data_IF_379019987480
#
_entry.id   IF_379019987480
#
_cell.length_a   1.000
_cell.length_b   1.000
_cell.length_c   1.000
_cell.angle_alpha   90.00
_cell.angle_beta   90.00
_cell.angle_gamma   90.00
#
_symmetry.space_group_name_H-M   'P 1'
#
loop_
_entity.id
_entity.type
_entity.pdbx_description
1 polymer ?
#
# COMPACT_ATOMS: atom_id res chain seq x y z
N UNK A 1 30.15 18.33 -10.54
CA UNK A 1 28.49 18.26 -10.35
C UNK A 1 28.49 19.69 -10.87
N UNK A 2 28.00 20.15 -11.87
CA UNK A 2 27.39 21.51 -12.16
C UNK A 2 26.26 21.94 -11.83
N UNK A 3 25.90 23.35 -10.43
CA UNK A 3 24.68 23.15 -9.91
C UNK A 3 23.99 23.51 -10.83
N UNK A 4 24.00 24.28 -12.50
CA UNK A 4 22.69 23.76 -13.24
C UNK A 4 21.90 22.62 -13.25
N UNK A 5 22.91 21.70 -13.85
CA UNK A 5 22.60 20.53 -13.73
C UNK A 5 21.67 19.74 -12.30
N UNK A 6 22.51 19.97 -11.29
CA UNK A 6 22.10 19.87 -10.26
C UNK A 6 19.90 20.51 -10.18
N UNK A 7 19.64 21.67 -10.30
CA UNK A 7 18.52 22.23 -9.80
C UNK A 7 17.82 21.45 -11.10
N UNK A 8 18.39 21.37 -12.60
CA UNK A 8 17.37 21.00 -13.49
C UNK A 8 17.00 19.51 -13.63
N UNK A 9 17.81 18.33 -13.32
CA UNK A 9 17.67 17.34 -12.88
C UNK A 9 16.13 16.53 -12.80
N UNK A 10 15.91 17.20 -11.32
CA UNK A 10 14.27 16.56 -10.65
C UNK A 10 13.22 17.18 -11.63
N UNK A 11 13.42 18.86 -11.81
CA UNK A 11 12.34 19.07 -12.95
C UNK A 11 12.23 18.30 -14.02
N UNK A 12 13.15 18.02 -14.58
CA UNK A 12 13.24 17.33 -15.72
C UNK A 12 12.92 15.69 -15.88
N UNK A 13 12.98 15.32 -15.01
CA UNK A 13 12.47 13.86 -14.44
C UNK A 13 10.99 14.33 -14.16
N UNK A 14 10.39 14.92 -13.79
CA UNK A 14 8.43 15.14 -13.52
C UNK A 14 8.45 15.68 -14.92
N UNK A 15 9.05 16.57 -15.79
CA UNK A 15 8.45 16.66 -16.76
C UNK A 15 7.89 15.85 -17.68
N UNK A 16 9.37 15.00 -17.91
CA UNK A 16 9.38 13.58 -18.63
C UNK A 16 8.20 12.92 -18.41
N UNK A 17 7.89 12.63 -16.64
CA UNK A 17 7.41 11.34 -16.35
C UNK A 17 5.21 11.75 -16.50
N UNK A 18 5.37 12.93 -16.83
CA UNK A 18 3.95 13.03 -16.44
C UNK A 18 3.73 13.78 -18.13
N UNK A 19 4.59 13.36 -19.31
CA UNK A 19 4.45 13.27 -20.92
C UNK A 19 4.29 15.24 -21.08
N UNK A 20 5.10 15.73 -20.42
CA UNK A 20 4.71 17.10 -20.67
C UNK A 20 5.59 18.26 -21.86
N UNK A 21 5.87 18.70 -22.26
CA UNK A 21 6.57 19.00 -23.06
C UNK A 21 7.43 19.59 -22.36
N UNK A 22 9.53 19.41 -22.68
CA UNK A 22 9.98 20.56 -22.45
C UNK A 22 10.10 21.87 -22.43
N UNK A 23 10.44 22.52 -21.71
CA UNK A 23 10.34 23.74 -21.21
C UNK A 23 12.04 24.78 -22.38
N UNK A 24 11.30 25.84 -22.74
CA UNK A 24 12.96 26.48 -23.83
C UNK A 24 14.08 26.36 -22.79
N UNK A 25 14.34 26.61 -21.57
CA UNK A 25 15.52 26.11 -20.48
C UNK A 25 15.89 24.93 -20.53
N UNK A 26 14.83 23.65 -20.44
CA UNK A 26 15.10 22.16 -20.81
C UNK A 26 16.21 22.30 -22.00
N UNK A 27 15.17 22.66 -22.99
CA UNK A 27 16.01 22.15 -24.28
C UNK A 27 17.21 22.55 -24.87
N UNK A 28 17.29 23.72 -23.96
CA UNK A 28 18.82 24.38 -24.52
C UNK A 28 19.77 23.95 -23.28
N UNK A 29 19.65 23.20 -21.93
CA UNK A 29 20.60 23.06 -21.54
C UNK A 29 20.92 21.16 -21.99
N UNK A 30 19.89 20.97 -22.27
CA UNK A 30 19.93 19.16 -23.35
C UNK A 30 21.22 19.34 -24.52
N UNK A 31 21.17 20.49 -24.63
CA UNK A 31 21.43 20.71 -26.45
C UNK A 31 22.92 20.58 -25.81
N UNK A 32 23.25 21.73 -24.73
CA UNK A 32 24.46 22.18 -24.01
C UNK A 32 25.20 21.10 -23.21
N UNK A 33 24.39 20.06 -22.87
CA UNK A 33 24.92 19.08 -21.62
C UNK A 33 24.78 17.54 -22.07
N UNK A 34 25.61 16.89 -22.38
CA UNK A 34 25.68 15.12 -22.64
C UNK A 34 25.05 14.21 -21.31
N UNK A 35 25.61 14.80 -20.02
CA UNK A 35 24.98 14.23 -19.52
C UNK A 35 23.86 14.55 -18.78
N UNK A 36 23.46 15.31 -19.07
CA UNK A 36 21.79 15.57 -18.47
C UNK A 36 21.16 15.16 -19.90
N UNK A 37 21.72 15.17 -21.27
CA UNK A 37 20.66 14.69 -22.29
C UNK A 37 20.83 13.21 -22.35
N UNK A 38 21.94 12.36 -22.09
CA UNK A 38 21.67 10.97 -21.12
C UNK A 38 20.68 10.57 -20.30
N UNK A 39 20.56 11.16 -19.44
CA UNK A 39 19.28 11.21 -18.48
C UNK A 39 18.24 11.14 -18.53
N UNK A 40 17.71 12.32 -19.68
CA UNK A 40 16.51 12.53 -20.53
C UNK A 40 16.46 11.14 -20.87
N UNK A 41 17.12 10.65 -22.21
CA UNK A 41 17.04 9.31 -22.25
C UNK A 41 16.54 8.22 -21.74
N UNK A 42 17.13 7.52 -20.62
CA UNK A 42 17.42 6.97 -19.25
C UNK A 42 15.94 6.88 -18.89
N UNK A 43 15.42 8.44 -18.42
CA UNK A 43 13.96 8.54 -18.40
C UNK A 43 13.49 8.21 -19.43
N UNK A 44 12.90 8.33 -20.37
CA UNK A 44 12.35 7.92 -21.27
C UNK A 44 12.08 6.83 -21.51
N UNK A 45 13.30 5.92 -21.20
CA UNK A 45 13.03 4.36 -21.53
C UNK A 45 12.24 3.97 -20.45
N UNK A 46 12.28 4.56 -19.30
CA UNK A 46 11.51 4.33 -18.32
C UNK A 46 10.08 4.34 -18.74
N UNK A 47 9.70 5.64 -19.17
CA UNK A 47 8.24 5.82 -19.38
C UNK A 47 8.14 5.19 -20.17
N UNK A 48 8.42 4.63 -21.24
CA UNK A 48 8.25 3.84 -22.38
C UNK A 48 8.23 2.13 -21.54
N UNK A 49 8.57 2.56 -21.01
CA UNK A 49 8.30 0.96 -20.50
C UNK A 49 7.21 0.66 -19.69
N UNK A 50 6.87 1.14 -18.63
CA UNK A 50 6.00 2.11 -18.16
C UNK A 50 4.24 1.83 -19.01
N UNK A 51 4.45 2.52 -20.55
CA UNK A 51 3.70 2.46 -20.70
C UNK A 51 3.02 1.53 -21.78
N UNK A 52 4.30 0.55 -21.86
CA UNK A 52 3.75 -0.82 -22.52
C UNK A 52 3.21 -1.53 -21.59
N UNK A 53 3.91 -1.25 -20.03
CA UNK A 53 3.33 -2.03 -19.22
C UNK A 53 1.66 -1.87 -18.76
N UNK A 54 1.07 -0.54 -19.22
CA UNK A 54 -0.28 -0.57 -18.93
C UNK A 54 -0.79 -0.53 -19.38
N UNK A 55 -1.11 -1.44 -20.63
CA UNK A 55 -1.97 -2.30 -21.20
C UNK A 55 -3.24 -1.80 -21.53
N UNK A 56 -3.71 -0.54 -20.90
CA UNK A 56 -4.99 -0.24 -21.10
C UNK A 56 -5.48 1.23 -21.90
N UNK A 57 -6.11 1.59 -22.54
CA UNK A 57 -6.13 2.48 -23.28
C UNK A 57 -6.16 3.90 -22.46
N UNK A 58 -5.19 4.60 -22.02
CA UNK A 58 -5.18 6.12 -21.81
C UNK A 58 -6.56 6.69 -22.88
N UNK A 59 -7.61 6.54 -22.01
CA UNK A 59 -8.70 7.33 -22.63
C UNK A 59 -8.01 8.55 -22.73
N UNK A 60 -7.80 9.78 -23.32
CA UNK A 60 -7.23 11.29 -23.96
C UNK A 60 -8.50 11.91 -23.18
N UNK A 61 -8.26 11.92 -22.12
CA UNK A 61 -9.09 13.09 -21.67
C UNK A 61 -8.96 14.24 -22.12
N UNK A 62 -9.98 14.80 -22.30
CA UNK A 62 -9.53 16.27 -22.70
C UNK A 62 -8.57 16.94 -22.08
N UNK A 63 -7.93 17.68 -22.94
CA UNK A 63 -6.29 18.42 -22.53
C UNK A 63 -6.86 19.67 -21.26
N UNK A 64 -6.15 19.41 -20.06
CA UNK A 64 -6.56 20.04 -18.69
C UNK A 64 -6.46 21.86 -19.50
N UNK A 65 -7.66 21.91 -19.88
CA UNK A 65 -8.12 23.47 -19.75
C UNK A 65 -7.64 24.12 -18.82
N UNK A 66 -7.12 25.88 -18.21
CA UNK A 66 -6.96 26.66 -17.21
C UNK A 66 -7.45 25.94 -16.57
N UNK A 67 -7.03 25.12 -15.12
CA UNK A 67 -7.65 25.10 -13.85
C UNK A 67 -7.92 26.69 -13.51
N UNK A 68 -8.64 27.03 -13.48
CA UNK A 68 -9.89 28.41 -12.18
C UNK A 68 -9.75 27.16 -11.17
N UNK A 69 -8.60 27.80 -10.01
CA UNK A 69 -8.53 27.49 -9.20
C UNK A 69 -9.53 27.42 -8.52
N UNK A 70 -10.36 26.20 -8.36
CA UNK A 70 -11.74 25.23 -7.71
C UNK A 70 -11.07 25.88 -5.91
N UNK A 71 -11.89 27.14 -5.82
CA UNK A 71 -11.35 27.80 -4.46
C UNK A 71 -11.82 27.37 -3.44
N UNK A 72 -11.01 26.95 -2.59
CA UNK A 72 -11.25 25.89 -1.34
C UNK A 72 -10.12 24.90 -0.91
N UNK A 73 -9.90 23.76 -1.74
CA UNK A 73 -8.73 22.70 -1.09
C UNK A 73 -8.10 23.27 -0.62
N UNK A 74 -7.20 23.92 -0.75
CA UNK A 74 -5.72 24.61 0.12
C UNK A 74 -6.37 24.63 1.60
N UNK A 75 -7.40 25.89 1.77
CA UNK A 75 -7.97 26.32 2.80
C UNK A 75 -8.18 25.32 3.41
N UNK A 76 -9.14 24.40 2.92
CA UNK A 76 -9.63 23.03 3.79
C UNK A 76 -8.56 21.99 3.94
N UNK A 77 -7.79 22.02 3.83
CA UNK A 77 -6.61 21.20 3.68
C UNK A 77 -5.71 21.98 5.15
N UNK A 78 -5.27 22.86 5.09
CA UNK A 78 -4.72 23.87 5.82
C UNK A 78 -5.39 23.52 7.19
N UNK A 79 -6.73 23.61 6.99
CA UNK A 79 -7.67 23.51 8.56
C UNK A 79 -7.80 22.52 8.85
N UNK A 80 -7.50 21.21 8.36
CA UNK A 80 -8.06 19.90 8.70
C UNK A 80 -6.49 19.62 9.58
N UNK A 81 -5.50 19.92 8.88
CA UNK A 81 -3.70 19.44 9.46
C UNK A 81 -3.78 20.46 10.74
N UNK A 82 -4.40 21.71 10.98
CA UNK A 82 -4.23 22.28 12.02
C UNK A 82 -5.09 21.90 13.50
N UNK A 83 -6.61 21.25 12.87
CA UNK A 83 -7.45 20.67 13.53
C UNK A 83 -6.71 19.04 14.76
N UNK A 84 -6.43 18.37 13.70
CA UNK A 84 -5.76 17.49 13.84
C UNK A 84 -3.94 17.33 15.04
N UNK A 85 -3.63 18.92 14.90
CA UNK A 85 -2.46 18.83 15.74
C UNK A 85 -2.97 19.66 16.88
N UNK A 86 -4.19 20.07 17.30
CA UNK A 86 -4.91 20.82 18.11
C UNK A 86 -5.21 19.41 19.26
N UNK A 87 -5.98 18.74 18.42
CA UNK A 87 -6.91 17.26 19.19
C UNK A 87 -5.79 16.47 19.54
N UNK A 88 -4.55 15.77 19.33
CA UNK A 88 -3.47 14.95 19.54
C UNK A 88 -2.98 15.58 21.14
N UNK A 89 -3.25 16.89 21.48
CA UNK A 89 -2.14 17.02 22.82
C UNK A 89 -3.01 16.81 23.78
N UNK A 90 -4.53 17.31 23.80
CA UNK A 90 -5.44 16.68 24.77
C UNK A 90 -5.78 15.10 25.24
N UNK A 91 -5.09 14.31 23.52
CA UNK A 91 -5.66 13.03 24.11
C UNK A 91 -4.88 12.11 24.47
N UNK A 92 -3.22 12.44 24.51
CA UNK A 92 -2.26 12.25 26.05
C UNK A 92 -2.67 12.17 27.07
N UNK A 93 -3.10 12.99 28.06
CA UNK A 93 -3.56 13.10 29.11
C UNK A 93 -4.65 12.05 29.48
N UNK A 94 -5.59 11.11 28.00
CA UNK A 94 -7.11 10.82 29.32
C UNK A 94 -6.37 9.44 28.84
N UNK A 95 -5.75 8.57 28.24
CA UNK A 95 -5.34 7.04 28.06
C UNK A 95 -4.44 6.48 29.27
N UNK A 96 -4.09 7.08 30.46
CA UNK A 96 -3.20 6.48 31.67
C UNK A 96 -3.86 5.68 32.19
N UNK A 97 -5.76 5.51 32.62
CA UNK A 97 -6.53 4.57 33.27
C UNK A 97 -7.00 3.52 33.10
N UNK A 98 -7.04 2.85 31.88
CA UNK A 98 -8.42 1.87 31.44
C UNK A 98 -7.20 0.57 31.05
N UNK A 99 -5.47 0.20 32.35
CA UNK A 99 -5.20 -0.89 31.41
C UNK A 99 -6.00 -2.25 33.01
N UNK A 100 -6.89 -2.75 32.60
CA UNK A 100 -7.26 -3.80 33.21
C UNK A 100 -8.60 -4.54 32.63
N UNK A 101 -8.21 -6.18 32.53
CA UNK A 101 -9.69 -6.82 32.34
C UNK A 101 -9.94 -6.60 30.78
N UNK A 102 -9.58 -8.17 29.93
CA UNK A 102 -10.79 -9.04 29.67
C UNK A 102 -9.58 -10.25 28.78
N UNK A 103 -8.99 -11.24 29.61
CA UNK A 103 -8.40 -12.55 29.31
C UNK A 103 -9.68 -13.16 29.36
N UNK A 104 -9.73 -14.29 28.34
CA UNK A 104 -10.27 -15.42 28.61
C UNK A 104 -12.16 -15.60 27.52
N UNK A 105 -11.69 -16.76 27.09
CA UNK A 105 -13.10 -17.38 25.90
C UNK A 105 -12.78 -16.99 24.88
N UNK A 106 -12.43 -17.92 23.48
CA UNK A 106 -12.45 -19.42 23.73
C UNK A 106 -12.05 -20.42 22.66
N UNK A 107 -11.31 -21.03 22.87
CA UNK A 107 -11.19 -22.22 21.81
C UNK A 107 -12.15 -23.21 21.79
N UNK A 108 -12.85 -23.07 20.68
CA UNK A 108 -13.52 -24.62 20.01
C UNK A 108 -13.90 -24.85 18.50
N UNK A 109 -13.75 -26.22 18.29
CA UNK A 109 -14.28 -26.41 17.02
C UNK A 109 -13.80 -26.29 15.73
N UNK A 110 -12.86 -26.97 14.87
CA UNK A 110 -12.14 -27.76 14.13
C UNK A 110 -13.44 -28.64 13.30
N UNK A 111 -14.39 -27.69 12.41
CA UNK A 111 -14.97 -28.62 11.09
C UNK A 111 -14.13 -28.18 9.74
N UNK A 112 -13.78 -29.62 9.45
CA UNK A 112 -13.35 -29.66 7.98
C UNK A 112 -14.55 -29.09 6.92
N UNK A 113 -14.68 -27.53 6.14
CA UNK A 113 -15.81 -27.84 4.88
C UNK A 113 -14.70 -27.82 3.75
N UNK A 114 -14.95 -28.98 2.80
CA UNK A 114 -14.47 -29.29 1.56
C UNK A 114 -14.25 -28.15 0.85
N UNK A 115 -12.69 -28.22 -0.08
CA UNK A 115 -12.73 -27.21 -1.20
C UNK A 115 -11.52 -27.08 -1.52
N UNK A 116 -10.88 -27.80 -2.35
CA UNK A 116 -9.65 -28.34 -3.33
C UNK A 116 -8.63 -28.39 -2.48
N UNK A 117 -7.65 -29.57 -2.08
CA UNK A 117 -6.82 -29.61 -1.66
C UNK A 117 -5.23 -28.45 -2.17
N UNK A 118 -4.71 -28.04 -1.70
CA UNK A 118 -3.57 -27.28 -1.68
C UNK A 118 -2.24 -27.98 -0.86
N UNK A 119 -1.40 -28.25 -1.08
CA UNK A 119 -0.04 -29.13 0.21
C UNK A 119 -0.29 -28.41 1.63
N UNK A 120 -0.88 -29.05 2.55
CA UNK A 120 -0.60 -29.09 3.63
C UNK A 120 0.91 -28.21 4.32
N UNK A 121 0.94 -26.59 4.56
CA UNK A 121 2.03 -26.27 4.39
C UNK A 121 2.70 -26.57 5.62
N UNK A 122 4.27 -27.35 4.79
CA UNK A 122 5.68 -28.00 5.82
C UNK A 122 5.43 -27.02 7.46
N UNK A 123 5.52 -25.65 6.72
CA UNK A 123 5.48 -24.72 8.82
C UNK A 123 4.21 -23.98 8.95
N UNK A 124 3.12 -24.23 9.50
CA UNK A 124 1.85 -23.34 9.20
C UNK A 124 2.05 -21.95 9.96
N UNK A 125 2.23 -20.61 9.17
CA UNK A 125 2.27 -19.85 10.13
C UNK A 125 1.09 -19.66 10.44
N UNK A 126 0.64 -19.30 11.74
CA UNK A 126 -0.67 -19.07 12.70
C UNK A 126 -1.26 -17.49 12.08
N UNK A 127 -2.57 -17.20 11.53
CA UNK A 127 -2.76 -15.91 11.43
C UNK A 127 -4.07 -15.74 12.37
N UNK A 128 -4.40 -14.65 12.87
CA UNK A 128 -5.42 -14.39 13.95
C UNK A 128 -6.01 -13.11 13.79
N UNK A 129 -7.03 -12.69 13.90
CA UNK A 129 -7.90 -11.30 13.85
C UNK A 129 -7.90 -10.51 15.34
N UNK A 130 -7.19 -9.25 15.05
CA UNK A 130 -7.34 -8.61 16.99
C UNK A 130 -8.57 -7.60 16.78
N UNK A 131 -9.66 -8.21 16.59
CA UNK A 131 -10.89 -7.25 16.45
C UNK A 131 -11.52 -7.69 15.34
N UNK A 132 -12.24 -6.14 14.66
CA UNK A 132 -13.31 -6.15 13.48
C UNK A 132 -12.80 -5.64 12.06
N UNK A 133 -12.82 -6.14 10.94
CA UNK A 133 -12.62 -5.29 10.03
C UNK A 133 -13.44 -3.87 9.88
N UNK A 134 -12.41 -3.16 9.76
CA UNK A 134 -12.98 -1.76 9.77
C UNK A 134 -13.03 -1.12 8.67
N UNK A 135 -13.87 -0.87 8.29
CA UNK A 135 -14.69 -0.32 6.67
C UNK A 135 -13.69 1.17 6.44
N UNK A 136 -13.82 1.20 5.38
CA UNK A 136 -12.58 2.11 5.33
C UNK A 136 -13.37 3.33 3.38
N UNK A 137 -12.82 4.00 2.88
CA UNK A 137 -13.50 4.67 2.22
C UNK A 137 -12.99 4.10 1.09
N UNK A 138 -11.72 3.91 0.99
CA UNK A 138 -10.69 2.80 -0.19
C UNK A 138 -10.73 1.55 0.13
N UNK A 139 -11.71 0.76 1.05
CA UNK A 139 -11.35 -0.36 1.35
C UNK A 139 -11.57 -1.06 2.47
N UNK A 140 -11.27 -1.71 2.89
CA UNK A 140 -10.95 -2.58 4.46
C UNK A 140 -9.69 -2.53 4.83
N UNK A 141 -9.63 -2.09 6.49
CA UNK A 141 -8.57 -2.45 7.11
C UNK A 141 -9.20 -3.49 8.29
N UNK A 142 -8.05 -4.76 8.00
CA UNK A 142 -7.99 -5.82 8.92
C UNK A 142 -6.96 -6.51 10.32
N UNK A 143 -7.43 -5.56 11.47
CA UNK A 143 -6.30 -5.81 12.87
C UNK A 143 -5.80 -6.97 12.45
N UNK A 144 -4.86 -7.98 12.63
CA UNK A 144 -4.15 -9.59 12.86
C UNK A 144 -2.84 -9.38 13.45
N UNK A 145 -2.61 -10.28 13.81
CA UNK A 145 -1.85 -11.23 14.55
C UNK A 145 -1.22 -11.83 14.00
N UNK A 146 0.24 -12.20 13.93
CA UNK A 146 1.13 -13.43 13.12
C UNK A 146 2.20 -13.77 14.08
N UNK A 147 1.86 -15.56 14.20
CA UNK A 147 3.02 -16.02 14.99
C UNK A 147 3.92 -17.25 13.96
N UNK A 148 4.71 -17.73 13.99
CA UNK A 148 5.51 -18.69 13.46
C UNK A 148 5.88 -18.60 12.24
N UNK A 149 6.21 -17.03 12.36
CA UNK A 149 6.67 -16.59 11.16
C UNK A 149 8.76 -17.19 11.25
N UNK A 150 9.26 -17.51 10.15
CA UNK A 150 10.52 -17.44 9.76
C UNK A 150 11.56 -16.36 9.65
N UNK A 151 12.61 -16.00 11.28
CA UNK A 151 13.09 -14.53 11.06
C UNK A 151 13.85 -14.36 9.46
N UNK A 152 13.58 -13.04 9.60
CA UNK A 152 14.63 -12.41 7.91
C UNK A 152 13.41 -12.67 6.63
N UNK A 153 12.43 -13.26 6.70
CA UNK A 153 11.71 -13.78 5.58
C UNK A 153 10.46 -12.68 5.83
N UNK A 154 10.04 -12.73 4.19
CA UNK A 154 9.03 -11.87 3.70
C UNK A 154 7.93 -12.38 3.45
N UNK A 155 6.84 -11.95 4.33
CA UNK A 155 5.04 -12.54 3.82
C UNK A 155 4.81 -11.93 3.43
N UNK A 156 3.59 -12.19 2.44
CA UNK A 156 2.52 -11.19 1.53
C UNK A 156 1.30 -11.65 2.48
N UNK A 157 0.71 -10.30 2.56
CA UNK A 157 -0.84 -10.60 3.26
C UNK A 157 -1.98 -10.48 2.07
N UNK A 158 -2.93 -11.22 1.90
CA UNK A 158 -3.87 -10.67 0.76
C UNK A 158 -4.90 -11.60 1.32
N UNK A 159 -6.28 -10.74 1.05
CA UNK A 159 -7.41 -11.08 1.12
C UNK A 159 -8.51 -11.73 0.02
N UNK A 160 -9.28 -12.66 0.25
CA UNK A 160 -10.04 -13.32 -0.96
C UNK A 160 -11.78 -13.50 -0.64
N UNK A 161 -12.38 -13.41 -1.75
CA UNK A 161 -13.47 -13.53 -2.01
C UNK A 161 -14.36 -14.59 -1.70
N UNK A 162 -15.90 -14.85 -1.70
CA UNK A 162 -16.13 -16.08 -2.06
C UNK A 162 -15.92 -17.02 -3.35
N UNK A 163 -15.23 -15.91 -4.20
CA UNK A 163 -15.40 -16.97 -5.81
C UNK A 163 -13.63 -17.39 -5.61
N UNK A 164 -12.88 -16.97 -4.85
CA UNK A 164 -11.29 -16.74 -4.48
C UNK A 164 -10.91 -16.27 -5.40
N UNK A 165 -11.43 -14.88 -5.44
CA UNK A 165 -10.48 -13.50 -6.14
C UNK A 165 -9.46 -12.95 -5.11
N UNK A 166 -7.90 -13.12 -5.11
CA UNK A 166 -7.12 -12.02 -4.43
C UNK A 166 -6.87 -11.48 -4.34
N UNK A 167 -6.94 -10.71 -3.69
CA UNK A 167 -6.20 -8.80 -3.64
C UNK A 167 -4.97 -8.47 -2.61
N UNK A 168 -3.98 -8.23 -2.92
CA UNK A 168 -3.23 -7.76 -2.08
C UNK A 168 -3.70 -7.19 -0.62
N UNK A 169 -3.01 -7.41 0.44
CA UNK A 169 -3.31 -6.43 1.54
C UNK A 169 -1.85 -6.28 2.35
N UNK A 170 -1.01 -5.96 1.84
CA UNK A 170 0.05 -6.08 2.18
C UNK A 170 1.86 -7.03 2.59
N UNK A 171 2.49 -6.45 3.03
CA UNK A 171 3.61 -7.26 2.96
C UNK A 171 4.58 -6.93 4.58
N UNK A 172 4.56 -8.19 5.26
CA UNK A 172 5.56 -7.91 6.23
C UNK A 172 7.07 -8.87 6.05
N UNK A 173 7.76 -8.03 7.41
CA UNK A 173 9.13 -9.28 7.55
C UNK A 173 9.29 -8.93 8.95
N UNK A 174 9.63 -10.70 9.13
CA UNK A 174 9.37 -11.11 10.09
C UNK A 174 11.01 -10.49 10.88
N UNK A 175 11.09 -9.93 11.78
CA UNK A 175 12.33 -9.19 12.38
C UNK A 175 12.99 -10.48 13.63
N UNK A 176 11.92 -10.95 14.24
CA UNK A 176 12.01 -11.83 15.43
C UNK A 176 11.02 -13.30 15.42
N UNK A 177 10.86 -13.54 16.04
CA UNK A 177 10.07 -15.17 16.32
C UNK A 177 8.89 -14.43 17.40
N UNK A 178 8.39 -13.32 17.62
CA UNK A 178 7.90 -12.27 18.24
C UNK A 178 6.45 -12.98 17.82
N UNK A 179 5.43 -12.82 18.42
CA UNK A 179 3.83 -12.54 17.60
C UNK A 179 4.59 -11.13 16.85
N UNK A 180 3.76 -10.62 15.88
CA UNK A 180 3.61 -9.52 14.43
C UNK A 180 2.51 -9.54 14.63
N UNK A 181 2.41 -7.81 15.45
CA UNK A 181 0.57 -7.36 15.24
C UNK A 181 1.05 -6.48 14.11
N UNK A 182 0.29 -6.23 13.23
CA UNK A 182 0.19 -5.56 11.75
C UNK A 182 -1.62 -5.18 11.40
N UNK A 183 -1.42 -5.11 10.13
CA UNK A 183 -3.08 -4.38 9.47
C UNK A 183 -2.60 -4.90 8.10
N UNK A 184 -3.89 -5.74 7.83
CA UNK A 184 -4.06 -6.10 6.34
C UNK A 184 -4.86 -4.89 5.72
N UNK A 185 -4.40 -4.15 4.74
CA UNK A 185 -4.95 -3.12 4.17
C UNK A 185 -5.25 -3.50 2.36
N UNK A 186 -6.52 -3.25 2.67
CA UNK A 186 -7.22 -4.03 1.17
C UNK A 186 -7.78 -2.64 0.45
N UNK A 187 -7.94 -3.24 -0.71
CA UNK A 187 -9.20 -2.63 -1.61
C UNK A 187 -10.29 -3.11 -1.43
N UNK A 188 -10.35 -4.66 -1.48
CA UNK A 188 -11.63 -5.53 -1.08
C UNK A 188 -13.12 -4.80 -0.06
N UNK A 189 -13.82 -4.86 -0.76
CA UNK A 189 -14.92 -4.33 0.01
C UNK A 189 -15.43 -5.29 1.42
N UNK A 190 -15.34 -4.89 2.40
CA UNK A 190 -15.57 -5.55 3.88
C UNK A 190 -16.59 -6.62 3.72
N UNK A 191 -17.56 -6.48 3.25
CA UNK A 191 -19.05 -7.39 2.76
C UNK A 191 -18.45 -8.52 2.08
N UNK A 192 -17.37 -8.42 1.01
CA UNK A 192 -16.83 -9.26 -0.13
C UNK A 192 -15.79 -9.58 0.83
N UNK A 193 -14.55 -9.79 1.71
CA UNK A 193 -13.78 -11.07 2.08
C UNK A 193 -14.18 -11.81 3.04
N UNK A 194 -13.76 -12.72 2.78
CA UNK A 194 -14.21 -14.48 3.00
C UNK A 194 -12.94 -15.01 3.60
N UNK A 195 -12.06 -14.56 3.58
CA UNK A 195 -10.66 -15.39 3.39
C UNK A 195 -9.97 -14.36 3.77
N UNK A 196 -8.32 -14.20 4.48
CA UNK A 196 -7.16 -13.80 5.02
C UNK A 196 -6.03 -14.97 4.51
N UNK A 197 -5.31 -14.50 3.81
CA UNK A 197 -4.04 -15.35 3.56
C UNK A 197 -2.97 -14.54 3.60
N UNK A 198 -2.09 -15.99 4.20
CA UNK A 198 -0.60 -15.35 4.59
C UNK A 198 0.59 -15.85 3.15
N UNK A 199 1.15 -15.50 2.61
CA UNK A 199 2.28 -16.73 1.85
C UNK A 199 3.18 -15.92 1.83
N UNK A 200 4.24 -16.77 1.33
CA UNK A 200 5.83 -16.75 1.62
C UNK A 200 6.60 -15.51 0.45
N UNK A 201 7.88 -15.74 -0.08
CA UNK A 201 8.17 -14.99 -1.08
C UNK A 201 7.73 -15.75 -2.46
N UNK A 202 7.85 -17.18 -2.15
CA UNK A 202 7.39 -17.47 -3.24
C UNK A 202 6.05 -17.42 -3.76
N UNK A 203 5.24 -16.88 -3.45
CA UNK A 203 3.63 -16.72 -3.02
C UNK A 203 2.54 -18.25 -2.90
N UNK A 204 3.79 -18.96 -2.26
CA UNK A 204 3.07 -20.40 -1.59
C UNK A 204 2.34 -19.99 -0.05
N UNK A 205 0.95 -20.42 -0.34
CA UNK A 205 0.03 -20.27 1.06
C UNK A 205 0.52 -20.60 2.26
N UNK A 206 0.92 -20.10 2.93
CA UNK A 206 1.38 -20.51 4.53
C UNK A 206 0.26 -20.37 5.61
N UNK A 207 -0.66 -19.85 5.48
CA UNK A 207 -1.63 -19.40 6.55
C UNK A 207 -2.57 -19.14 6.16
N UNK A 208 -3.72 -19.26 6.61
CA UNK A 208 -5.57 -18.68 6.28
C UNK A 208 -5.86 -18.60 7.62
N UNK A 209 -6.75 -17.39 7.15
CA UNK A 209 -8.21 -17.51 8.40
C UNK A 209 -9.41 -17.12 7.76
N UNK A 210 -10.26 -17.55 7.57
CA UNK A 210 -11.70 -17.27 7.11
C UNK A 210 -12.37 -16.33 8.11
N UNK A 211 -13.08 -15.41 7.79
CA UNK A 211 -13.44 -14.18 8.45
C UNK A 211 -15.09 -13.74 8.39
N UNK A 212 -15.75 -15.06 8.25
CA UNK A 212 -17.11 -14.44 8.06
C UNK A 212 -17.62 -13.83 8.95
#
# INVERSE_FOLDING_TARGET
>A
MNPACAALRPELAETLMLGRPLTFVQRRHLAGCPGCAREADEIREVVATLDQAEGFPRSAGPAPGPVEAAGGLGPRIAADIRRKRVAGTRRRRALAVFAAAAAILGALVFTPVLGRGGPEPAHPVALAREGRMIPQPWGTEVPITLTGLDQGKTYRLMTADATGNTMPAGTVRAESDQPLHTHMVTAMNRAAIRLLIVADQDGRPVGQLPVA
#
